data_IF_209817779845
#
_entry.id   IF_209817779845
#
_cell.length_a   1.000
_cell.length_b   1.000
_cell.length_c   1.000
_cell.angle_alpha   90.00
_cell.angle_beta   90.00
_cell.angle_gamma   90.00
#
_symmetry.space_group_name_H-M   'P 1'
#
loop_
_entity.id
_entity.type
_entity.pdbx_description
1 polymer ?
#
# COMPACT_ATOMS: atom_id res chain seq x y z
N UNK A 1 12.51 24.89 -1.51
CA UNK A 1 11.53 24.32 -0.19
C UNK A 1 10.11 24.78 -0.39
N UNK A 2 9.26 24.92 -1.45
CA UNK A 2 8.13 25.18 -1.79
C UNK A 2 7.16 24.25 -2.45
N UNK A 3 7.91 22.50 -2.09
CA UNK A 3 7.02 21.23 -2.97
C UNK A 3 5.94 20.84 -1.82
N UNK A 4 5.18 21.70 -1.17
CA UNK A 4 3.68 21.84 -0.24
C UNK A 4 2.94 22.34 -0.63
N UNK A 5 1.61 22.07 -1.18
CA UNK A 5 0.09 22.08 -1.51
C UNK A 5 0.37 22.49 -2.98
N UNK A 6 -0.05 20.93 -3.66
CA UNK A 6 -1.32 21.22 -4.86
C UNK A 6 -0.91 19.39 -5.49
N UNK A 7 -1.71 18.28 -4.33
CA UNK A 7 -1.95 17.55 -5.72
C UNK A 7 -3.49 17.50 -4.87
N UNK A 8 -4.01 17.70 -5.52
CA UNK A 8 -5.96 18.11 -4.79
C UNK A 8 -6.52 16.28 -5.03
N UNK A 9 -6.27 16.01 -3.54
CA UNK A 9 -6.79 14.80 -3.49
C UNK A 9 -6.30 13.77 -3.66
N UNK A 10 -5.77 12.34 -3.47
CA UNK A 10 -4.87 11.29 -3.31
C UNK A 10 -5.60 10.31 -4.06
N UNK A 11 -6.83 10.56 -4.80
CA UNK A 11 -7.44 9.58 -5.76
C UNK A 11 -7.77 8.83 -5.25
N UNK A 12 -9.23 8.99 -4.81
CA UNK A 12 -10.77 8.43 -4.29
C UNK A 12 -10.67 6.59 -4.72
N UNK A 13 -10.46 6.16 -5.98
CA UNK A 13 -10.94 5.07 -6.46
C UNK A 13 -8.96 4.49 -6.13
N UNK A 14 -8.04 4.68 -6.14
CA UNK A 14 -6.94 3.89 -5.86
C UNK A 14 -6.91 3.70 -4.54
N UNK A 15 -7.19 4.14 -3.55
CA UNK A 15 -6.87 4.19 -2.12
C UNK A 15 -7.89 3.22 -1.60
N UNK A 16 -8.80 3.19 -1.88
CA UNK A 16 -9.94 1.77 -1.85
C UNK A 16 -9.61 0.31 -2.55
N UNK A 17 -9.39 0.43 -3.99
CA UNK A 17 -8.28 -0.83 -4.00
C UNK A 17 -6.73 -1.12 -3.45
N UNK A 18 -6.33 -0.15 -2.89
CA UNK A 18 -5.16 -0.06 -2.34
C UNK A 18 -5.31 -0.95 -0.92
N UNK A 19 -6.23 -0.61 -0.29
CA UNK A 19 -6.66 -1.03 1.36
C UNK A 19 -7.66 -2.55 0.98
N UNK A 20 -8.07 -2.61 0.07
CA UNK A 20 -8.59 -3.47 -0.41
C UNK A 20 -7.63 -5.24 -0.38
N UNK A 21 -6.39 -4.60 -1.54
CA UNK A 21 -5.35 -5.53 -2.01
C UNK A 21 -4.41 -5.94 -0.58
N UNK A 22 -4.22 -4.59 0.53
CA UNK A 22 -3.20 -4.46 1.17
C UNK A 22 -4.34 -5.85 2.40
N UNK A 23 -5.53 -5.87 2.86
CA UNK A 23 -6.11 -6.58 3.30
C UNK A 23 -6.30 -7.74 3.03
N UNK A 24 -6.65 -8.48 2.03
CA UNK A 24 -6.41 -9.52 1.36
C UNK A 24 -4.94 -10.12 0.84
N UNK A 25 -3.91 -9.59 1.05
CA UNK A 25 -2.14 -9.91 1.10
C UNK A 25 -2.01 -10.28 2.51
N UNK A 26 -2.64 -9.38 4.02
CA UNK A 26 -2.88 -9.52 5.01
C UNK A 26 -3.28 -10.74 5.80
N UNK A 27 -4.70 -11.24 5.08
CA UNK A 27 -5.11 -12.53 5.81
C UNK A 27 -5.10 -13.64 5.04
N UNK A 28 -4.26 -13.45 3.31
CA UNK A 28 -3.03 -14.70 3.07
C UNK A 28 -2.24 -14.82 3.45
N UNK A 29 -1.22 -13.86 4.06
CA UNK A 29 0.47 -14.01 4.81
C UNK A 29 -0.25 -14.52 6.27
N UNK A 30 -1.36 -14.26 6.96
CA UNK A 30 -1.34 -14.85 8.26
C UNK A 30 -1.84 -16.52 8.07
N UNK A 31 -2.54 -16.54 6.94
CA UNK A 31 -3.60 -17.91 6.94
C UNK A 31 -2.36 -18.87 6.50
N UNK A 32 -1.06 -18.39 5.56
CA UNK A 32 -0.09 -18.65 5.13
C UNK A 32 1.02 -18.88 6.40
N UNK A 33 1.16 -18.23 7.47
CA UNK A 33 1.73 -18.24 8.56
C UNK A 33 1.10 -19.43 10.07
N UNK A 34 0.09 -19.29 9.86
CA UNK A 34 -0.29 -20.79 9.90
C UNK A 34 -0.23 -21.85 10.00
N UNK A 35 -0.09 -21.97 8.63
CA UNK A 35 0.19 -23.88 7.85
C UNK A 35 1.68 -23.83 7.85
N UNK A 36 2.66 -22.93 7.66
CA UNK A 36 4.18 -23.29 7.10
C UNK A 36 4.96 -22.79 8.55
N UNK A 37 4.67 -21.54 9.35
CA UNK A 37 6.18 -21.34 9.76
C UNK A 37 5.54 -19.99 10.65
N UNK A 38 5.78 -20.26 12.25
CA UNK A 38 5.27 -18.78 12.73
C UNK A 38 6.43 -17.76 12.40
N UNK A 39 7.16 -17.58 11.45
CA UNK A 39 8.26 -16.47 11.29
C UNK A 39 6.99 -15.81 10.30
N UNK A 40 6.45 -15.85 9.36
CA UNK A 40 5.20 -15.40 8.46
C UNK A 40 4.56 -14.35 8.96
N UNK A 41 3.83 -13.84 10.30
CA UNK A 41 3.34 -13.26 10.84
C UNK A 41 4.74 -12.04 10.82
N UNK A 42 5.98 -12.12 10.69
CA UNK A 42 6.64 -10.95 11.21
C UNK A 42 6.45 -10.31 9.64
N UNK A 43 6.33 -10.79 8.52
CA UNK A 43 6.04 -10.60 7.24
C UNK A 43 4.51 -9.39 7.34
N UNK A 44 3.37 -10.12 7.73
CA UNK A 44 1.81 -9.46 8.17
C UNK A 44 2.35 -7.94 9.04
N UNK A 45 3.41 -8.38 9.86
CA UNK A 45 3.57 -6.91 11.15
C UNK A 45 4.61 -6.05 9.97
N UNK A 46 5.16 -5.97 8.90
CA UNK A 46 6.07 -5.17 8.18
C UNK A 46 5.07 -4.35 7.55
N UNK A 47 4.16 -5.65 6.63
CA UNK A 47 3.45 -4.72 5.56
C UNK A 47 2.14 -3.53 6.63
N UNK A 48 1.83 -4.33 7.72
CA UNK A 48 1.23 -3.36 8.47
C UNK A 48 1.75 -2.16 8.79
N UNK A 49 2.95 -2.30 9.25
CA UNK A 49 3.58 -0.94 9.63
C UNK A 49 4.42 0.29 8.55
N UNK A 50 4.35 -0.50 7.54
CA UNK A 50 4.74 0.67 6.16
C UNK A 50 3.32 0.73 5.57
N UNK A 51 2.20 0.52 6.07
CA UNK A 51 0.57 0.75 5.99
C UNK A 51 0.79 1.77 6.69
N UNK A 52 0.95 2.39 7.55
CA UNK A 52 1.16 3.29 8.90
C UNK A 52 2.11 4.42 8.64
N UNK A 53 3.43 3.95 8.28
CA UNK A 53 4.33 5.23 7.97
C UNK A 53 3.89 5.53 6.82
N UNK A 54 2.91 4.80 5.79
CA UNK A 54 2.67 5.97 4.61
C UNK A 54 1.47 6.72 5.06
N UNK A 55 0.69 6.38 5.98
CA UNK A 55 -0.38 7.14 6.38
C UNK A 55 -0.07 8.66 6.39
N UNK A 56 1.29 8.44 7.22
CA UNK A 56 1.99 9.67 7.82
C UNK A 56 3.02 10.60 7.09
N UNK A 57 3.58 9.89 6.57
CA UNK A 57 4.73 10.47 5.23
C UNK A 57 4.53 10.25 3.92
N UNK A 58 3.35 9.82 3.56
CA UNK A 58 2.82 9.72 2.04
C UNK A 58 3.16 8.83 0.83
N UNK A 59 4.22 8.04 1.50
CA UNK A 59 5.19 7.14 0.06
C UNK A 59 4.41 6.20 0.24
N UNK A 60 3.80 5.13 -0.83
CA UNK A 60 3.44 4.26 -0.65
C UNK A 60 4.29 3.51 -1.85
N UNK A 61 5.08 2.28 -1.37
CA UNK A 61 5.77 1.52 -2.13
C UNK A 61 4.71 0.70 -3.75
N UNK A 62 3.89 -0.04 -2.76
CA UNK A 62 2.31 -0.50 -3.32
C UNK A 62 2.00 0.24 -4.46
N UNK A 63 2.04 1.87 -4.57
CA UNK A 63 1.95 2.87 -5.27
C UNK A 63 3.07 2.76 -6.55
N UNK A 64 4.17 2.53 -6.61
CA UNK A 64 5.37 2.52 -7.45
C UNK A 64 4.80 1.17 -8.09
N UNK A 65 4.31 0.07 -7.30
CA UNK A 65 4.24 -1.26 -7.90
C UNK A 65 3.29 -1.24 -8.78
N UNK A 66 2.17 -0.19 -8.48
CA UNK A 66 1.12 0.38 -9.53
C UNK A 66 1.40 0.70 -10.49
N UNK A 67 2.27 1.68 -10.75
CA UNK A 67 2.71 2.61 -12.29
C UNK A 67 3.96 1.37 -12.71
N UNK A 68 4.19 0.28 -12.00
CA UNK A 68 5.30 -0.53 -13.18
C UNK A 68 4.41 -1.20 -13.77
N UNK A 69 3.22 -1.70 -13.14
CA UNK A 69 1.76 -2.65 -13.74
C UNK A 69 1.46 -1.62 -14.67
N UNK A 70 1.55 -0.79 -14.87
CA UNK A 70 0.83 -0.13 -16.23
C UNK A 70 -0.54 0.68 -16.22
N UNK A 71 -0.69 0.08 -14.93
CA UNK A 71 -2.24 1.45 -14.78
C UNK A 71 -1.61 2.65 -14.39
N UNK A 72 -2.54 3.33 -15.86
CA UNK A 72 -1.76 5.08 -15.42
C UNK A 72 -2.76 5.66 -14.55
N UNK A 73 -1.81 5.99 -13.75
CA UNK A 73 -2.44 6.92 -12.45
C UNK A 73 -2.93 8.11 -13.12
N UNK A 74 -3.72 9.10 -14.15
CA UNK A 74 -4.09 9.52 -15.13
C UNK A 74 -4.40 10.78 -14.09
N UNK A 75 -2.79 11.53 -13.73
CA UNK A 75 -3.11 12.73 -13.15
C UNK A 75 -2.92 13.39 -14.56
N UNK A 76 -3.60 14.26 -15.38
CA UNK A 76 -4.07 15.12 -16.60
C UNK A 76 -3.16 16.67 -15.67
N UNK A 77 -2.34 17.07 -15.91
CA UNK A 77 -2.00 18.22 -15.22
C UNK A 77 -3.55 19.42 -15.74
#
# INVERSE_FOLDING_TARGET
MKHISRTHWQQAPVLRVLFCIAGIIVIAAVLLGYYVHSGFFFLAIVVGFMQIVFSITGWCPMAIVLQLFGLPCTVKK
#
